data_IF_649734482278
#
_entry.id   IF_649734482278
#
_cell.length_a   1.000
_cell.length_b   1.000
_cell.length_c   1.000
_cell.angle_alpha   90.00
_cell.angle_beta   90.00
_cell.angle_gamma   90.00
#
_symmetry.space_group_name_H-M   'P 1'
#
loop_
_entity.id
_entity.type
_entity.pdbx_description
1 polymer ?
#
# COMPACT_ATOMS: atom_id res chain seq x y z
N UNK A 1 -20.89 -17.46 27.90
CA UNK A 1 -21.37 -16.11 29.04
C UNK A 1 -19.43 -16.13 29.57
N UNK A 2 -18.51 -16.79 29.47
CA UNK A 2 -17.36 -16.11 29.88
C UNK A 2 -16.68 -15.28 28.68
N UNK A 3 -16.75 -15.26 27.23
CA UNK A 3 -16.31 -14.16 26.19
C UNK A 3 -16.95 -13.04 26.53
N UNK A 4 -18.14 -12.57 26.92
CA UNK A 4 -18.96 -11.52 27.22
C UNK A 4 -17.88 -10.71 28.54
N UNK A 5 -17.72 -11.58 29.04
CA UNK A 5 -17.58 -11.10 30.46
C UNK A 5 -15.46 -10.05 30.03
N UNK A 6 -14.66 -10.91 28.98
CA UNK A 6 -13.73 -10.50 28.37
C UNK A 6 -13.83 -9.32 27.96
N UNK A 7 -14.77 -10.11 26.99
CA UNK A 7 -14.81 -8.34 26.40
C UNK A 7 -14.99 -7.11 26.75
N UNK A 8 -15.95 -6.95 27.74
CA UNK A 8 -16.73 -6.02 28.58
C UNK A 8 -15.39 -5.39 29.35
N UNK A 9 -14.25 -6.56 29.67
CA UNK A 9 -13.19 -5.69 30.20
C UNK A 9 -12.01 -5.14 29.50
N UNK A 10 -12.04 -5.74 27.98
CA UNK A 10 -10.73 -5.12 27.12
C UNK A 10 -11.54 -3.90 27.31
N UNK A 11 -12.84 -3.70 26.89
CA UNK A 11 -13.59 -2.66 26.30
C UNK A 11 -13.70 -1.70 27.28
N UNK A 12 -13.45 -1.92 28.46
CA UNK A 12 -13.43 -1.04 29.70
C UNK A 12 -12.17 -0.38 29.85
N UNK A 13 -11.11 -1.25 29.69
CA UNK A 13 -9.25 -0.72 29.88
C UNK A 13 -9.03 0.37 28.54
N UNK A 14 -9.67 -0.17 27.29
CA UNK A 14 -9.55 1.10 26.38
C UNK A 14 -10.42 2.21 26.75
N UNK A 15 -11.97 2.48 27.45
CA UNK A 15 -12.28 3.66 27.57
C UNK A 15 -11.21 4.48 28.51
N UNK A 16 -11.00 3.85 29.20
CA UNK A 16 -9.31 4.38 30.68
C UNK A 16 -8.42 4.96 30.20
N UNK A 17 -8.25 4.26 29.33
CA UNK A 17 -6.93 4.65 28.41
C UNK A 17 -6.97 5.58 27.33
N UNK A 18 -8.37 5.82 27.33
CA UNK A 18 -8.52 7.15 26.47
C UNK A 18 -9.45 8.04 27.21
N UNK A 19 -9.00 8.20 28.24
CA UNK A 19 -9.44 9.09 29.11
C UNK A 19 -10.97 9.06 29.23
N UNK A 20 -12.12 8.57 29.08
CA UNK A 20 -13.36 8.05 28.78
C UNK A 20 -13.88 7.27 30.44
N UNK A 21 -14.88 8.01 30.61
CA UNK A 21 -15.48 6.99 31.95
C UNK A 21 -16.46 5.61 30.97
N UNK A 22 -16.34 4.77 31.82
CA UNK A 22 -17.28 3.42 31.31
C UNK A 22 -18.56 3.66 31.16
N UNK A 23 -19.74 4.95 32.08
CA UNK A 23 -20.99 5.17 32.33
C UNK A 23 -21.01 6.15 30.89
N UNK A 24 -19.78 6.85 30.13
CA UNK A 24 -20.62 8.00 29.63
C UNK A 24 -20.06 6.98 28.10
N UNK A 25 -19.69 5.94 27.96
CA UNK A 25 -19.67 5.17 26.53
C UNK A 25 -20.75 4.42 26.41
N UNK A 26 -21.22 3.84 28.16
CA UNK A 26 -22.70 3.00 27.59
C UNK A 26 -23.54 4.17 27.24
N UNK A 27 -23.63 5.06 27.99
CA UNK A 27 -24.80 6.48 27.29
C UNK A 27 -24.97 6.43 26.13
N UNK A 28 -26.13 6.46 25.30
CA UNK A 28 -26.77 6.72 24.01
C UNK A 28 -25.84 8.27 23.79
N UNK A 29 -25.39 8.54 22.83
CA UNK A 29 -24.94 10.02 22.75
C UNK A 29 -26.27 10.90 22.89
N UNK A 30 -26.13 11.49 23.56
CA UNK A 30 -27.75 12.44 23.75
C UNK A 30 -27.21 13.94 23.07
N UNK A 31 -27.94 14.02 21.86
CA UNK A 31 -27.81 14.99 21.27
C UNK A 31 -28.34 15.76 22.36
N UNK A 32 -27.26 17.16 22.74
CA UNK A 32 -27.68 18.11 23.40
C UNK A 32 -28.71 18.79 22.83
N UNK A 33 -29.76 19.37 24.00
CA UNK A 33 -30.98 19.94 23.55
C UNK A 33 -30.53 21.32 22.36
N UNK A 34 -31.19 21.44 21.23
CA UNK A 34 -31.09 22.76 20.35
C UNK A 34 -30.56 23.66 21.32
N UNK A 35 -29.65 25.01 21.13
CA UNK A 35 -28.96 25.68 21.95
C UNK A 35 -30.43 27.14 21.68
N UNK A 36 -30.74 27.55 23.26
CA UNK A 36 -31.45 28.62 23.19
C UNK A 36 -31.14 29.72 21.89
N UNK A 37 -32.56 30.22 22.32
CA UNK A 37 -32.40 31.85 21.30
C UNK A 37 -31.35 32.51 21.56
N UNK A 38 -30.87 32.72 22.80
CA UNK A 38 -29.43 34.04 23.47
C UNK A 38 -28.56 32.65 23.78
N UNK A 39 -27.90 31.50 23.18
CA UNK A 39 -26.55 30.86 23.58
C UNK A 39 -26.17 31.75 22.15
N UNK A 40 -24.73 32.07 22.65
CA UNK A 40 -23.89 32.64 21.41
C UNK A 40 -23.85 31.36 20.44
N UNK A 41 -24.04 31.60 19.47
CA UNK A 41 -24.15 30.04 18.29
C UNK A 41 -22.36 30.10 17.58
N UNK A 42 -21.90 28.71 18.16
CA UNK A 42 -20.34 28.92 17.66
C UNK A 42 -21.03 28.43 16.50
N UNK A 43 -21.90 28.30 15.30
CA UNK A 43 -21.65 27.65 14.55
C UNK A 43 -21.42 29.11 13.34
N UNK A 44 -20.73 30.09 14.04
CA UNK A 44 -20.54 31.27 13.03
C UNK A 44 -19.07 30.94 12.74
N UNK A 45 -18.12 30.67 13.60
CA UNK A 45 -16.37 29.91 13.51
C UNK A 45 -16.87 29.42 11.99
N UNK A 46 -16.11 29.00 10.78
CA UNK A 46 -15.98 28.55 10.06
C UNK A 46 -15.77 26.96 10.64
N UNK A 47 -16.94 25.86 10.39
CA UNK A 47 -16.58 24.52 10.38
C UNK A 47 -15.58 23.94 9.83
N UNK A 48 -15.03 22.53 10.03
CA UNK A 48 -14.14 21.77 9.35
C UNK A 48 -14.49 21.90 8.01
N UNK A 49 -15.48 22.26 7.52
CA UNK A 49 -15.76 22.00 6.13
C UNK A 49 -16.04 23.39 5.21
N UNK A 50 -15.99 24.13 6.19
CA UNK A 50 -16.56 25.53 5.45
C UNK A 50 -14.91 26.28 4.69
N UNK A 51 -14.32 25.57 4.04
CA UNK A 51 -13.36 25.83 3.23
C UNK A 51 -13.87 26.52 1.84
N UNK A 52 -13.68 27.65 0.86
CA UNK A 52 -13.73 27.94 0.20
C UNK A 52 -12.60 27.77 -0.38
N UNK A 53 -12.44 27.03 -2.00
CA UNK A 53 -11.50 26.60 -2.72
C UNK A 53 -10.78 28.26 -3.21
N UNK A 54 -9.12 28.44 -3.27
CA UNK A 54 -8.36 29.48 -3.61
C UNK A 54 -8.94 29.67 -4.59
N UNK A 55 -9.41 30.85 -5.61
CA UNK A 55 -9.34 30.75 -7.00
C UNK A 55 -7.66 30.59 -7.40
N UNK A 56 -6.92 29.84 -7.62
CA UNK A 56 -6.05 29.00 -8.40
C UNK A 56 -6.05 29.44 -9.90
N UNK A 57 -4.77 29.75 -10.35
CA UNK A 57 -4.67 30.29 -11.94
C UNK A 57 -4.18 28.86 -12.15
N UNK A 58 -5.11 28.18 -12.86
CA UNK A 58 -5.38 26.92 -13.40
C UNK A 58 -4.02 27.21 -14.39
N UNK A 59 -2.66 26.72 -13.67
CA UNK A 59 -1.71 27.05 -15.11
C UNK A 59 -1.92 25.33 -15.23
N UNK A 60 -2.42 25.10 -16.90
CA UNK A 60 -2.58 23.93 -17.70
C UNK A 60 -1.19 22.87 -17.35
N UNK A 61 -1.48 21.81 -16.28
CA UNK A 61 -0.51 21.01 -15.42
C UNK A 61 -0.51 20.33 -16.98
N UNK A 62 1.16 20.13 -17.94
CA UNK A 62 1.24 19.52 -18.77
C UNK A 62 1.94 18.38 -17.95
N UNK A 63 1.95 17.27 -17.71
CA UNK A 63 3.10 15.84 -17.13
C UNK A 63 4.15 16.11 -18.08
N UNK A 64 5.62 15.67 -17.74
CA UNK A 64 6.29 15.95 -18.73
C UNK A 64 6.38 14.64 -19.46
N UNK A 65 7.00 14.83 -21.03
CA UNK A 65 6.79 13.43 -21.49
C UNK A 65 7.53 12.26 -21.00
N UNK A 66 6.93 11.42 -20.58
CA UNK A 66 7.63 10.28 -19.78
C UNK A 66 8.93 9.66 -20.69
N UNK A 67 10.15 9.39 -20.22
CA UNK A 67 11.24 9.18 -21.12
C UNK A 67 11.07 7.89 -21.82
N UNK A 68 11.58 7.78 -22.97
CA UNK A 68 11.42 6.62 -23.57
C UNK A 68 11.89 5.15 -22.71
N UNK A 69 10.82 4.27 -22.43
CA UNK A 69 11.16 3.31 -21.48
C UNK A 69 12.07 2.53 -22.29
N UNK A 70 13.35 2.98 -21.81
CA UNK A 70 14.65 1.65 -22.40
C UNK A 70 14.24 0.27 -22.20
N UNK A 71 13.82 -0.56 -23.63
CA UNK A 71 13.52 -1.65 -23.46
C UNK A 71 14.31 -2.78 -22.86
N UNK A 72 13.25 -3.59 -22.04
CA UNK A 72 14.03 -4.17 -20.57
C UNK A 72 14.99 -4.92 -20.46
N UNK A 73 15.93 -4.78 -19.34
CA UNK A 73 17.23 -4.75 -19.44
C UNK A 73 17.64 -6.55 -20.24
N UNK A 74 18.30 -6.98 -21.19
CA UNK A 74 18.57 -8.12 -21.71
C UNK A 74 18.70 -8.95 -20.81
N UNK A 75 19.48 -9.05 -19.75
CA UNK A 75 19.28 -9.80 -18.48
C UNK A 75 18.41 -10.49 -17.78
N UNK A 76 17.60 -9.60 -17.69
CA UNK A 76 16.25 -9.96 -17.08
C UNK A 76 15.41 -10.73 -17.66
N UNK A 77 15.11 -10.40 -19.09
CA UNK A 77 14.53 -11.24 -20.04
C UNK A 77 14.86 -12.68 -20.21
N UNK A 78 16.40 -13.02 -20.06
CA UNK A 78 16.76 -14.36 -20.03
C UNK A 78 16.79 -14.97 -19.21
N UNK A 79 16.61 -13.76 -17.97
CA UNK A 79 16.53 -14.91 -16.04
C UNK A 79 15.04 -15.27 -16.14
N UNK A 80 14.46 -14.47 -16.73
CA UNK A 80 12.49 -14.81 -16.92
C UNK A 80 12.30 -16.15 -17.79
N UNK A 81 13.07 -16.23 -18.99
CA UNK A 81 12.97 -17.50 -20.00
C UNK A 81 13.90 -18.51 -19.25
N UNK A 82 14.66 -18.46 -18.57
CA UNK A 82 15.22 -19.27 -17.63
C UNK A 82 14.66 -20.15 -16.80
N UNK A 83 13.83 -19.22 -16.12
CA UNK A 83 13.05 -19.98 -15.40
C UNK A 83 11.32 -20.71 -15.34
N UNK A 84 10.99 -19.36 -16.94
CA UNK A 84 9.59 -20.05 -17.17
C UNK A 84 9.90 -21.26 -18.10
N UNK A 85 11.13 -20.69 -18.37
CA UNK A 85 11.55 -21.96 -19.89
C UNK A 85 11.84 -23.16 -19.05
N UNK A 86 12.21 -23.23 -17.80
CA UNK A 86 12.53 -24.81 -16.98
C UNK A 86 10.90 -25.38 -16.75
N UNK A 87 10.19 -24.79 -16.07
CA UNK A 87 9.11 -25.01 -15.91
C UNK A 87 8.35 -25.54 -17.05
N UNK A 88 8.01 -24.72 -18.29
CA UNK A 88 7.78 -24.99 -19.44
C UNK A 88 8.10 -26.38 -20.10
N UNK A 89 9.24 -26.47 -20.26
CA UNK A 89 9.82 -27.65 -20.57
C UNK A 89 9.51 -29.17 -19.96
N UNK A 90 9.36 -29.13 -18.86
CA UNK A 90 9.07 -30.03 -17.53
C UNK A 90 7.60 -30.03 -18.10
N UNK A 91 6.31 -29.61 -18.18
CA UNK A 91 4.94 -29.52 -18.34
C UNK A 91 4.54 -29.97 -19.75
N UNK A 92 5.31 -29.90 -20.83
CA UNK A 92 5.29 -30.37 -22.13
C UNK A 92 5.50 -31.65 -22.25
N UNK A 93 6.82 -31.96 -21.60
CA UNK A 93 7.80 -33.38 -21.58
C UNK A 93 6.56 -33.98 -20.77
N UNK A 94 5.98 -33.99 -19.69
CA UNK A 94 4.99 -34.55 -18.64
C UNK A 94 3.48 -34.71 -19.56
N UNK A 95 3.17 -33.79 -20.54
CA UNK A 95 1.47 -33.55 -21.22
C UNK A 95 2.09 -34.62 -22.63
N UNK A 96 3.46 -34.62 -23.27
CA UNK A 96 3.82 -35.39 -24.31
C UNK A 96 4.46 -36.94 -23.79
N UNK A 97 4.26 -37.07 -22.86
CA UNK A 97 4.80 -38.30 -22.34
C UNK A 97 6.31 -38.58 -22.91
N UNK A 98 6.90 -37.88 -22.90
CA UNK A 98 8.65 -37.90 -23.14
C UNK A 98 9.14 -38.18 -22.04
N UNK A 99 9.93 -39.47 -22.05
CA UNK A 99 10.77 -39.77 -20.84
C UNK A 99 11.72 -38.85 -20.75
N UNK A 100 12.21 -38.00 -19.36
CA UNK A 100 13.43 -37.35 -19.53
C UNK A 100 14.34 -38.02 -19.17
N UNK A 101 15.19 -38.09 -20.34
CA UNK A 101 16.59 -38.70 -20.14
C UNK A 101 17.15 -37.79 -18.87
N UNK A 102 18.07 -38.28 -17.96
CA UNK A 102 18.67 -37.81 -16.81
C UNK A 102 19.80 -36.51 -17.33
N UNK A 103 20.01 -36.26 -18.50
CA UNK A 103 20.62 -35.45 -19.02
C UNK A 103 19.77 -33.70 -19.61
N UNK A 104 18.31 -34.29 -19.70
CA UNK A 104 17.24 -33.04 -20.03
C UNK A 104 16.94 -32.78 -18.49
N UNK A 105 16.65 -33.77 -17.20
CA UNK A 105 16.28 -33.67 -16.18
C UNK A 105 17.38 -32.10 -15.45
N UNK A 106 18.88 -32.71 -15.56
CA UNK A 106 19.93 -32.01 -15.04
C UNK A 106 20.21 -30.50 -15.86
N UNK A 107 19.79 -30.40 -17.22
CA UNK A 107 20.00 -29.30 -17.85
C UNK A 107 18.85 -28.20 -17.47
N UNK A 108 17.60 -28.92 -17.16
CA UNK A 108 16.54 -27.86 -17.06
C UNK A 108 16.63 -27.65 -15.40
N UNK A 109 17.15 -28.54 -14.80
CA UNK A 109 17.26 -28.18 -12.94
C UNK A 109 18.29 -26.83 -12.91
N UNK A 110 19.59 -27.03 -13.55
CA UNK A 110 20.86 -25.94 -13.94
C UNK A 110 19.83 -24.62 -14.46
N UNK A 111 19.05 -24.67 -15.84
CA UNK A 111 18.73 -23.63 -16.02
C UNK A 111 18.02 -22.86 -15.22
N UNK A 112 17.10 -23.51 -14.16
CA UNK A 112 16.21 -22.49 -13.04
C UNK A 112 17.15 -22.26 -12.48
N UNK A 113 18.21 -23.13 -11.58
CA UNK A 113 19.08 -22.66 -10.86
C UNK A 113 19.04 -20.72 -11.54
N UNK A 114 20.10 -21.44 -12.75
CA UNK A 114 20.99 -19.88 -13.36
C UNK A 114 19.92 -19.05 -13.49
N UNK A 115 18.59 -19.28 -13.75
CA UNK A 115 17.86 -17.72 -13.79
C UNK A 115 17.05 -17.45 -12.64
N UNK A 116 16.96 -17.90 -11.41
CA UNK A 116 16.76 -17.68 -10.11
C UNK A 116 17.73 -16.72 -9.33
N UNK A 117 19.26 -17.75 -9.36
CA UNK A 117 20.49 -16.91 -9.40
C UNK A 117 20.20 -15.44 -9.42
N UNK A 118 20.15 -15.55 -11.01
CA UNK A 118 20.03 -14.67 -12.12
C UNK A 118 19.36 -13.43 -11.57
N UNK A 119 18.29 -13.45 -11.02
CA UNK A 119 17.20 -13.00 -10.69
C UNK A 119 17.19 -12.28 -9.30
N UNK A 120 17.77 -13.12 -8.58
CA UNK A 120 18.69 -12.59 -7.17
C UNK A 120 19.19 -11.94 -7.54
N UNK A 121 20.05 -11.66 -8.32
CA UNK A 121 21.50 -10.95 -8.55
C UNK A 121 20.92 -9.50 -9.06
N UNK A 122 20.12 -9.75 -10.00
CA UNK A 122 19.38 -8.67 -10.37
C UNK A 122 18.32 -7.65 -9.85
N UNK A 123 17.87 -8.25 -8.95
CA UNK A 123 17.13 -7.41 -7.94
C UNK A 123 17.82 -6.40 -7.22
N UNK A 124 17.07 -4.97 -7.55
CA UNK A 124 18.38 -4.27 -6.76
C UNK A 124 18.47 -4.25 -5.01
N UNK A 125 19.55 -4.13 -4.81
CA UNK A 125 19.60 -4.03 -3.24
C UNK A 125 19.27 -2.96 -2.44
N UNK A 126 18.76 -1.93 -3.18
CA UNK A 126 18.14 -0.93 -3.08
C UNK A 126 16.90 -0.76 -3.78
N UNK A 127 15.94 -0.55 -2.60
CA UNK A 127 14.38 -0.17 -2.70
C UNK A 127 14.28 1.81 -3.18
N UNK A 128 15.50 2.00 -2.91
CA UNK A 128 15.74 3.94 -2.88
C UNK A 128 15.37 3.68 -4.48
N UNK A 129 14.34 3.94 -4.99
CA UNK A 129 14.12 4.29 -6.37
C UNK A 129 12.65 5.21 -5.49
N UNK A 130 12.61 5.17 -4.14
CA UNK A 130 12.23 6.65 -4.06
C UNK A 130 12.69 7.70 -4.61
N UNK A 131 11.74 8.72 -5.42
CA UNK A 131 12.48 9.84 -6.24
C UNK A 131 12.88 11.08 -4.83
N UNK A 132 13.80 10.99 -5.02
CA UNK A 132 14.63 12.02 -4.17
C UNK A 132 14.01 13.58 -4.17
N UNK A 133 13.24 13.71 -5.18
CA UNK A 133 13.01 15.10 -5.90
C UNK A 133 11.47 15.60 -5.51
N UNK A 134 11.05 14.51 -4.86
CA UNK A 134 9.82 14.77 -4.67
C UNK A 134 9.36 14.50 -3.48
N UNK A 135 9.58 14.83 -2.42
CA UNK A 135 9.62 14.82 -1.03
C UNK A 135 9.80 16.20 0.01
N UNK A 136 9.99 17.51 -0.85
CA UNK A 136 9.83 18.93 0.35
C UNK A 136 8.91 19.84 -0.17
N UNK A 137 7.88 19.24 -0.76
CA UNK A 137 6.30 19.98 -0.46
C UNK A 137 5.33 19.20 -0.04
N UNK A 138 5.80 18.49 1.09
CA UNK A 138 4.52 18.50 1.86
C UNK A 138 4.10 19.15 3.45
N UNK A 139 4.30 20.09 3.36
CA UNK A 139 4.36 20.83 4.71
C UNK A 139 4.77 22.59 5.12
N UNK A 140 4.33 22.96 4.21
CA UNK A 140 4.35 24.35 4.42
C UNK A 140 2.61 25.17 4.44
N UNK A 141 1.76 24.07 4.36
CA UNK A 141 0.52 25.24 4.32
C UNK A 141 -0.20 25.27 5.28
N UNK A 142 0.49 25.45 6.85
CA UNK A 142 0.02 24.98 8.27
C UNK A 142 0.44 26.50 8.73
N UNK A 143 1.45 27.54 8.26
CA UNK A 143 1.28 29.04 8.68
C UNK A 143 0.93 30.02 8.18
N UNK A 144 -0.26 29.88 9.36
CA UNK A 144 -1.25 30.79 9.43
C UNK A 144 -1.99 31.25 11.06
#
# INVERSE_FOLDING_TARGET
MVEQRDEDKAWQDLVRRLGGSPEQAQSEPTAEPPPGPDTPNPSSMPGPRDYAPAEEIVEDFQPPEPRPIATGNPRTVLSWIGVIGAIAIWLLAALLGIPLAWWMSTVTLVAFLAGALSLFFLLPRTRDHRNPYDDDDYGNGAQL
#
